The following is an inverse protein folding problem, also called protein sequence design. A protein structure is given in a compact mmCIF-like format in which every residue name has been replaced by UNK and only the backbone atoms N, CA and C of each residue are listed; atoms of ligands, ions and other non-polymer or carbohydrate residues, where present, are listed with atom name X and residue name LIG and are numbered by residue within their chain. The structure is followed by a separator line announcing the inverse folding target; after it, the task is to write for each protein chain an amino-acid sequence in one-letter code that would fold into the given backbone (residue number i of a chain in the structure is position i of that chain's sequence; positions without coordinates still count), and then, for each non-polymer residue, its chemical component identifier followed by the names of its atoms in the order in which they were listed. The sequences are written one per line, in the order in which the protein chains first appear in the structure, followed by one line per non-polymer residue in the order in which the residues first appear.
data_IF_664703112670
#
_entry.id   IF_664703112670
#
_cell.length_a   1.000
_cell.length_b   1.000
_cell.length_c   1.000
_cell.angle_alpha   90.00
_cell.angle_beta   90.00
_cell.angle_gamma   90.00
#
_symmetry.space_group_name_H-M   'P 1'
#
loop_
_entity.id
_entity.type
_entity.pdbx_description
1 polymer ?
#
# COMPACT_ATOMS: atom_id res chain seq x y z
N UNK A 1 -0.36 3.84 46.62
CA UNK A 1 -0.29 2.70 45.65
C UNK A 1 -1.37 2.93 44.52
N UNK A 2 -0.97 3.66 43.27
CA UNK A 2 -1.83 3.48 42.21
C UNK A 2 -1.93 2.92 42.06
N UNK A 3 -2.84 1.25 41.27
CA UNK A 3 -3.03 0.85 40.56
C UNK A 3 -3.27 1.80 39.20
N UNK A 4 -2.25 1.70 38.08
CA UNK A 4 -3.04 1.77 37.10
C UNK A 4 -2.79 0.58 36.06
N UNK A 5 -4.24 0.75 35.72
CA UNK A 5 -4.62 -0.84 34.69
C UNK A 5 -4.27 -0.91 33.80
N UNK A 6 -3.21 -1.77 32.96
CA UNK A 6 -2.89 -1.85 32.01
C UNK A 6 -3.60 -1.89 30.78
N UNK A 7 -5.15 -1.57 30.64
CA UNK A 7 -5.97 -1.54 29.89
C UNK A 7 -6.66 -0.92 28.42
N UNK A 8 -5.78 0.47 28.98
CA UNK A 8 -6.76 1.53 28.43
C UNK A 8 -6.08 2.09 27.07
N UNK A 9 -5.07 1.88 26.27
CA UNK A 9 -4.30 1.70 25.47
C UNK A 9 -5.21 0.74 24.24
N UNK A 10 -6.15 1.54 24.25
CA UNK A 10 -7.13 1.23 23.01
C UNK A 10 -6.92 1.67 21.71
N UNK A 11 -7.00 0.78 20.62
CA UNK A 11 -6.01 1.13 19.09
C UNK A 11 -6.64 1.49 18.18
N UNK A 12 -7.13 3.00 18.57
CA UNK A 12 -7.56 4.00 18.00
C UNK A 12 -6.24 4.50 17.45
N UNK A 13 -5.30 4.56 16.33
CA UNK A 13 -3.79 5.32 15.56
C UNK A 13 -4.83 5.63 14.74
N UNK A 14 -5.45 7.28 14.80
CA UNK A 14 -5.97 8.25 13.50
C UNK A 14 -4.72 8.09 12.95
N UNK A 15 -5.24 7.64 11.82
CA UNK A 15 -4.36 7.21 10.19
C UNK A 15 -3.40 8.72 9.76
N UNK A 16 -3.47 8.54 8.98
CA UNK A 16 -2.26 9.62 7.85
C UNK A 16 -3.92 10.42 7.26
N UNK A 17 -4.44 11.23 8.33
CA UNK A 17 -5.36 12.45 7.63
C UNK A 17 -5.11 12.53 6.38
N UNK A 18 -3.64 13.09 6.17
CA UNK A 18 -3.20 12.97 4.36
C UNK A 18 -3.46 11.94 3.48
N UNK A 19 -2.36 11.09 3.43
CA UNK A 19 -2.99 10.05 2.60
C UNK A 19 -4.07 9.31 2.37
N UNK A 20 -4.86 9.22 3.43
CA UNK A 20 -6.06 8.65 3.57
C UNK A 20 -6.92 9.57 2.55
N UNK A 21 -6.70 10.84 2.65
CA UNK A 21 -7.55 11.87 1.57
C UNK A 21 -7.01 11.78 0.46
N UNK A 22 -5.95 11.94 0.40
CA UNK A 22 -5.13 11.49 -1.24
C UNK A 22 -5.85 10.45 -1.53
N UNK A 23 -5.95 9.25 -1.04
CA UNK A 23 -6.28 8.35 -1.78
C UNK A 23 -8.17 8.28 -2.22
N UNK A 24 -8.75 8.73 -1.22
CA UNK A 24 -9.83 9.13 -1.30
C UNK A 24 -10.42 9.86 -2.36
N UNK A 25 -10.08 11.06 -2.28
CA UNK A 25 -9.92 12.23 -3.52
C UNK A 25 -10.01 11.53 -4.91
N UNK A 26 -8.57 11.26 -4.89
CA UNK A 26 -7.93 10.62 -6.24
C UNK A 26 -8.65 9.24 -6.81
N UNK A 27 -9.24 8.36 -5.62
CA UNK A 27 -10.15 7.43 -6.22
C UNK A 27 -9.06 6.05 -6.48
N UNK A 28 -7.66 6.37 -5.64
CA UNK A 28 -6.97 5.69 -6.11
C UNK A 28 -7.13 4.27 -5.44
N UNK A 29 -7.65 3.82 -4.34
CA UNK A 29 -8.25 2.60 -3.86
C UNK A 29 -8.64 1.08 -5.42
N UNK A 30 -9.73 2.28 -6.40
CA UNK A 30 -9.91 1.22 -7.76
C UNK A 30 -8.50 0.74 -8.27
N UNK A 31 -7.73 1.80 -8.23
CA UNK A 31 -6.42 1.48 -9.23
C UNK A 31 -5.75 0.58 -8.05
N UNK A 32 -5.27 0.43 -6.85
CA UNK A 32 -4.50 -0.47 -6.40
C UNK A 32 -5.22 -1.55 -6.07
N UNK A 33 -6.29 -1.60 -5.80
CA UNK A 33 -7.58 -2.85 -5.89
C UNK A 33 -6.92 -3.71 -7.02
N UNK A 34 -7.39 -3.17 -8.15
CA UNK A 34 -6.75 -3.83 -9.37
C UNK A 34 -5.60 -4.48 -9.76
N UNK A 35 -4.80 -3.46 -9.20
CA UNK A 35 -2.91 -4.09 -9.08
C UNK A 35 -2.59 -5.04 -8.49
N UNK A 36 -3.46 -4.83 -6.81
CA UNK A 36 -3.22 -5.88 -6.07
C UNK A 36 -3.96 -7.17 -6.34
N UNK A 37 -5.63 -7.29 -6.66
CA UNK A 37 -5.91 -8.28 -7.18
C UNK A 37 -6.42 -8.72 -8.81
N UNK A 38 -6.51 -10.24 -9.11
CA UNK A 38 -6.38 -10.10 -10.55
C UNK A 38 -7.81 -9.81 -11.03
N UNK A 39 -7.54 -8.36 -11.72
CA UNK A 39 -8.68 -7.79 -11.64
C UNK A 39 -7.95 -6.43 -13.10
N UNK A 40 -8.99 -5.62 -13.90
CA UNK A 40 -8.54 -4.96 -15.15
C UNK A 40 -9.25 -3.74 -14.50
N UNK A 41 -8.62 -2.56 -14.85
CA UNK A 41 -9.43 -1.36 -15.03
C UNK A 41 -10.42 -1.70 -16.37
N UNK A 42 -11.65 -1.39 -16.17
CA UNK A 42 -12.92 -1.25 -17.25
C UNK A 42 -12.34 0.20 -18.20
N UNK A 43 -11.63 0.96 -18.13
CA UNK A 43 -11.54 2.28 -18.95
C UNK A 43 -10.37 3.00 -18.03
N UNK A 44 -9.01 2.40 -18.64
CA UNK A 44 -8.06 2.83 -18.17
C UNK A 44 -7.75 4.68 -18.57
N UNK A 45 -7.89 5.09 -19.75
CA UNK A 45 -7.69 6.03 -20.31
C UNK A 45 -8.72 7.32 -18.82
N UNK A 46 -10.08 7.01 -19.17
CA UNK A 46 -10.84 7.57 -18.22
C UNK A 46 -10.44 7.70 -16.54
N UNK A 47 -10.27 6.86 -16.51
CA UNK A 47 -9.20 6.57 -14.98
C UNK A 47 -8.00 7.61 -14.91
N UNK A 48 -7.35 7.11 -16.19
CA UNK A 48 -6.12 7.66 -16.19
C UNK A 48 -6.33 9.69 -15.78
N UNK A 49 -7.33 10.34 -17.07
CA UNK A 49 -8.01 11.50 -17.32
C UNK A 49 -8.41 12.05 -15.87
N UNK A 50 -9.47 11.72 -15.34
CA UNK A 50 -9.74 12.01 -13.95
C UNK A 50 -8.50 12.26 -12.97
N UNK A 51 -7.64 11.05 -13.08
CA UNK A 51 -6.56 10.86 -12.29
C UNK A 51 -5.68 12.35 -12.36
N UNK A 52 -5.38 12.74 -13.63
CA UNK A 52 -4.57 13.63 -13.85
C UNK A 52 -5.15 14.96 -13.30
N UNK A 53 -6.37 15.05 -13.56
CA UNK A 53 -7.12 16.48 -12.96
C UNK A 53 -7.49 16.63 -11.42
N UNK A 54 -7.36 15.52 -10.61
CA UNK A 54 -7.06 15.47 -9.37
C UNK A 54 -5.89 15.64 -8.68
N UNK A 55 -4.82 15.13 -9.63
CA UNK A 55 -3.58 15.46 -9.31
C UNK A 55 -3.02 16.56 -8.87
N UNK A 56 -3.16 17.87 -10.11
CA UNK A 56 -3.55 19.30 -10.42
C UNK A 56 -4.17 19.89 -9.19
N UNK A 57 -5.33 19.47 -9.44
CA UNK A 57 -6.89 19.49 -7.91
C UNK A 57 -5.61 19.81 -6.56
N UNK A 58 -5.59 18.87 -6.41
CA UNK A 58 -4.43 18.47 -4.62
C UNK A 58 -2.85 19.59 -4.81
N UNK A 59 -2.43 19.66 -5.71
CA UNK A 59 -1.22 20.02 -5.49
C UNK A 59 -1.03 21.56 -6.49
N UNK A 60 -2.10 22.44 -6.89
CA UNK A 60 -2.13 23.57 -7.23
C UNK A 60 -2.97 24.12 -6.84
N UNK A 61 -3.99 24.47 -5.47
CA UNK A 61 -5.13 24.71 -5.41
C UNK A 61 -5.19 24.31 -4.10
N UNK A 62 -4.66 23.77 -3.14
CA UNK A 62 -4.41 23.62 -2.05
C UNK A 62 -5.20 23.28 -1.28
N UNK A 63 -5.93 22.42 -2.05
CA UNK A 63 -7.19 21.59 -1.70
C UNK A 63 -7.42 20.68 -0.01
N UNK A 64 -6.05 19.59 0.02
CA UNK A 64 -5.91 19.31 0.84
C UNK A 64 -4.85 19.58 2.32
N UNK A 65 -4.88 21.26 2.04
CA UNK A 65 -4.23 21.92 2.67
C UNK A 65 -2.87 22.59 2.18
N UNK A 66 -2.05 23.78 3.30
CA UNK A 66 -0.94 24.07 2.92
C UNK A 66 0.17 23.14 3.12
N UNK A 67 0.60 22.37 1.80
CA UNK A 67 1.98 21.63 2.01
C UNK A 67 2.99 22.07 2.08
N UNK A 68 3.55 23.87 2.34
CA UNK A 68 4.77 24.05 2.20
C UNK A 68 5.81 23.84 3.38
N UNK A 69 5.13 23.39 4.33
CA UNK A 69 6.00 23.10 5.58
C UNK A 69 6.47 21.68 5.62
N UNK A 70 5.86 20.87 4.83
CA UNK A 70 5.69 19.29 4.20
C UNK A 70 5.85 18.67 2.89
N UNK A 71 6.60 19.83 2.15
CA UNK A 71 6.31 19.59 0.70
C UNK A 71 7.79 18.20 0.27
N UNK A 72 8.93 18.55 0.86
CA UNK A 72 9.62 17.28 0.38
C UNK A 72 8.81 15.99 0.67
N UNK A 73 8.38 15.97 1.96
CA UNK A 73 7.64 14.50 2.02
C UNK A 73 6.42 14.41 0.71
N UNK A 74 5.64 15.17 0.48
CA UNK A 74 4.69 15.44 -0.22
C UNK A 74 4.69 15.08 -1.82
N UNK A 75 6.05 15.82 -1.88
CA UNK A 75 6.64 15.19 -3.20
C UNK A 75 7.38 13.78 -3.16
N UNK A 76 8.03 13.32 -2.39
CA UNK A 76 8.09 12.00 -2.07
C UNK A 76 7.11 11.09 -2.02
N UNK A 77 5.74 11.17 -1.69
CA UNK A 77 4.85 10.37 -1.83
C UNK A 77 4.48 10.28 -3.28
N UNK A 78 4.07 11.73 -4.23
CA UNK A 78 3.55 11.74 -5.15
C UNK A 78 4.69 10.99 -5.96
N UNK A 79 6.03 11.35 -5.86
CA UNK A 79 7.42 10.45 -6.68
C UNK A 79 6.62 8.95 -6.95
N UNK A 80 6.31 8.47 -5.46
CA UNK A 80 5.87 6.59 -4.97
C UNK A 80 4.75 6.68 -5.60
N UNK A 81 3.79 7.30 -5.44
CA UNK A 81 2.36 7.36 -6.59
C UNK A 81 2.69 6.92 -7.94
N UNK A 82 3.31 8.16 -8.19
CA UNK A 82 3.54 7.68 -10.29
C UNK A 82 4.13 6.91 -10.46
N UNK A 83 5.38 6.70 -9.82
CA UNK A 83 5.78 5.27 -10.01
C UNK A 83 5.23 4.55 -10.02
N UNK A 84 4.43 3.87 -8.68
CA UNK A 84 3.16 3.13 -8.48
C UNK A 84 2.01 2.94 -9.76
N UNK A 85 1.43 3.81 -10.16
CA UNK A 85 0.63 4.15 -11.03
C UNK A 85 1.09 3.35 -12.86
N UNK A 86 2.94 4.06 -13.10
CA UNK A 86 3.18 3.84 -14.21
C UNK A 86 3.88 1.94 -14.41
N UNK A 87 3.96 1.64 -13.25
CA UNK A 87 4.34 0.65 -13.51
C UNK A 87 2.71 -0.79 -13.24
N UNK A 88 1.88 -0.31 -13.09
CA UNK A 88 0.62 -1.01 -13.16
C UNK A 88 -0.57 -0.70 -14.66
N UNK A 89 -0.45 0.15 -14.83
CA UNK A 89 -0.88 0.46 -15.80
C UNK A 89 -0.74 -0.83 -17.20
N UNK A 90 0.52 -0.84 -17.39
CA UNK A 90 0.26 -2.10 -18.29
C UNK A 90 -0.27 -3.49 -18.15
N UNK A 91 -0.19 -3.37 -16.53
CA UNK A 91 -0.98 -5.43 -16.19
C UNK A 91 -2.14 -4.98 -15.96
N UNK A 92 -3.08 -3.82 -15.69
CA UNK A 92 -4.32 -3.50 -15.67
C UNK A 92 -4.89 -3.48 -16.21
N UNK A 93 -4.66 -2.61 -17.33
CA UNK A 93 -5.36 -1.90 -18.63
C UNK A 93 -6.12 -3.54 -19.22
N UNK A 94 -7.10 -2.99 -19.90
CA UNK A 94 -7.53 -4.05 -20.87
C UNK A 94 -7.20 -4.46 -22.25
N UNK A 95 -7.03 -5.73 -22.64
CA UNK A 95 -6.50 -5.93 -23.76
C UNK A 95 -6.62 -5.29 -25.18
N UNK A 96 -8.19 -4.49 -24.83
CA UNK A 96 -8.74 -3.65 -25.86
C UNK A 96 -8.40 -2.56 -25.99
N UNK A 97 -7.47 -2.07 -25.18
CA UNK A 97 -7.31 -0.57 -24.75
C UNK A 97 -5.88 -0.69 -25.73
N UNK A 98 -5.44 0.48 -26.02
CA UNK A 98 -4.15 0.69 -26.69
C UNK A 98 -3.14 0.84 -25.05
N UNK A 99 -2.59 0.04 -24.94
CA UNK A 99 -1.75 0.50 -23.44
C UNK A 99 -0.71 1.43 -23.99
N UNK A 100 0.08 1.18 -25.17
CA UNK A 100 1.21 2.50 -24.85
C UNK A 100 1.02 3.58 -25.66
N UNK A 101 -0.14 3.94 -26.17
CA UNK A 101 -0.64 5.53 -26.48
C UNK A 101 -1.30 5.80 -25.38
N UNK A 102 -1.87 4.91 -24.00
CA UNK A 102 -2.19 5.65 -22.82
C UNK A 102 -0.63 5.97 -21.78
N UNK A 103 0.26 5.06 -22.17
CA UNK A 103 0.98 5.21 -21.44
C UNK A 103 2.01 6.59 -22.05
N UNK A 104 2.23 6.53 -23.24
CA UNK A 104 2.88 7.94 -23.57
C UNK A 104 2.51 8.81 -23.26
N UNK A 105 1.30 9.32 -23.44
CA UNK A 105 0.56 10.23 -22.96
C UNK A 105 0.46 10.71 -21.74
N UNK A 106 0.64 9.47 -20.95
CA UNK A 106 0.23 9.75 -19.15
C UNK A 106 2.26 9.90 -18.93
N UNK A 107 3.02 10.02 -19.54
CA UNK A 107 4.47 9.91 -18.86
C UNK A 107 4.73 11.37 -19.89
N UNK A 108 4.38 12.11 -20.73
CA UNK A 108 4.02 13.29 -21.41
C UNK A 108 3.38 14.28 -20.52
N UNK A 109 2.29 14.24 -19.85
CA UNK A 109 1.70 14.83 -18.78
C UNK A 109 2.72 14.72 -17.28
N UNK A 110 2.75 13.60 -17.19
CA UNK A 110 3.79 13.79 -16.03
C UNK A 110 5.14 14.67 -15.66
N UNK A 111 5.79 14.39 -17.19
CA UNK A 111 7.07 15.10 -17.37
C UNK A 111 6.36 16.60 -17.53
N UNK A 112 5.29 16.94 -18.31
CA UNK A 112 4.99 18.00 -18.00
C UNK A 112 4.66 19.05 -16.64
N UNK A 113 3.98 18.26 -15.88
CA UNK A 113 3.99 18.75 -14.71
C UNK A 113 5.17 18.57 -13.27
N UNK A 114 5.82 18.31 -13.50
CA UNK A 114 7.24 18.04 -12.70
C UNK A 114 8.32 19.07 -13.53
N UNK A 115 8.03 19.54 -14.78
CA UNK A 115 9.15 20.54 -15.56
C UNK A 115 8.34 21.57 -14.70
N UNK A 116 7.13 21.75 -14.64
CA UNK A 116 6.51 22.75 -13.92
C UNK A 116 6.59 23.12 -12.70
N UNK A 117 6.72 21.92 -11.72
CA UNK A 117 6.53 22.06 -10.44
C UNK A 117 8.25 22.20 -9.56
N UNK A 118 9.20 21.66 -10.86
CA UNK A 118 10.76 21.92 -10.47
C UNK A 118 11.49 23.23 -10.89
N UNK A 119 10.83 24.01 -11.78
CA UNK A 119 11.69 25.21 -11.85
C UNK A 119 11.65 26.07 -11.30
N UNK A 120 13.39 26.78 -11.03
CA UNK A 120 13.46 27.54 -9.93
C UNK A 120 12.64 28.82 -10.35
N UNK A 121 12.18 29.20 -11.43
CA UNK A 121 11.37 29.73 -11.72
C UNK A 121 10.26 30.43 -11.73
N UNK A 122 9.35 29.10 -11.46
CA UNK A 122 8.29 29.21 -11.22
C UNK A 122 7.02 29.24 -10.31
N UNK A 123 5.66 30.20 -10.77
CA UNK A 123 4.72 30.74 -9.97
C UNK A 123 4.38 29.78 -9.05
N UNK A 124 4.60 28.35 -9.71
CA UNK A 124 3.80 27.71 -8.59
C UNK A 124 4.00 27.25 -7.41
N UNK A 125 2.76 26.92 -6.41
CA UNK A 125 3.49 27.19 -4.97
C UNK A 125 3.73 25.86 -4.08
N UNK A 126 3.57 24.62 -5.54
CA UNK A 126 3.94 23.59 -4.65
C UNK A 126 5.45 23.44 -5.78
N UNK A 127 6.91 22.89 -4.99
CA UNK A 127 7.81 22.44 -5.67
C UNK A 127 7.90 20.95 -5.62
N UNK A 128 8.09 19.66 -6.65
CA UNK A 128 8.71 18.97 -6.51
C UNK A 128 9.23 18.32 -8.09
N UNK A 129 10.47 17.85 -7.77
CA UNK A 129 11.14 17.65 -8.69
C UNK A 129 11.17 15.70 -8.81
N UNK A 130 10.59 15.24 -9.95
CA UNK A 130 10.80 13.75 -10.43
C UNK A 130 11.80 13.13 -10.35
N UNK A 131 12.00 12.17 -9.43
CA UNK A 131 12.98 10.62 -9.02
C UNK A 131 12.29 9.82 -9.46
N UNK A 132 12.81 9.51 -10.76
CA UNK A 132 12.27 8.47 -12.06
C UNK A 132 13.23 7.75 -11.46
N UNK A 133 12.16 6.44 -10.96
CA UNK A 133 12.49 5.22 -10.46
C UNK A 133 11.83 3.61 -11.33
N UNK A 134 12.22 3.22 -11.33
CA UNK A 134 11.04 1.75 -11.92
C UNK A 134 10.94 1.37 -10.80
N UNK A 135 9.55 1.33 -10.32
CA UNK A 135 8.81 1.08 -9.44
C UNK A 135 8.98 -0.81 -9.13
N UNK A 136 9.25 -0.88 -7.64
CA UNK A 136 9.85 -1.97 -7.29
C UNK A 136 8.71 -1.94 -5.83
N UNK A 137 8.44 -3.60 -5.56
CA UNK A 137 8.21 -3.60 -3.99
C UNK A 137 9.28 -3.25 -2.67
N UNK A 138 10.22 -2.70 -3.01
CA UNK A 138 10.74 -1.97 -2.29
C UNK A 138 10.60 -0.52 -1.77
N UNK A 139 10.10 -0.14 -2.78
CA UNK A 139 9.53 1.17 -2.61
C UNK A 139 8.29 1.40 -1.58
N UNK A 140 7.47 0.12 -1.24
CA UNK A 140 6.59 0.27 -0.66
C UNK A 140 7.07 0.26 0.80
N UNK A 141 8.17 -0.80 1.17
CA UNK A 141 9.05 -0.30 2.65
C UNK A 141 9.43 0.97 2.45
N UNK A 142 9.99 1.64 1.63
CA UNK A 142 10.69 2.69 1.82
C UNK A 142 9.12 3.73 2.16
N UNK A 143 8.24 3.87 1.49
CA UNK A 143 7.12 4.72 1.92
C UNK A 143 6.48 4.45 3.19
N UNK A 144 6.57 3.28 3.41
CA UNK A 144 6.45 2.64 5.58
C UNK A 144 7.23 3.33 5.75
N UNK A 145 8.33 3.40 5.94
CA UNK A 145 9.69 4.12 6.63
C UNK A 145 8.91 5.68 6.58
N UNK A 146 8.86 6.11 5.26
CA UNK A 146 8.78 7.73 5.40
C UNK A 146 7.76 8.04 6.03
N UNK A 147 6.33 7.30 6.13
CA UNK A 147 5.08 7.83 6.39
C UNK A 147 5.54 7.88 7.99
N UNK A 148 5.57 6.70 8.64
CA UNK A 148 6.10 6.10 9.99
C UNK A 148 7.10 7.04 10.69
N UNK A 149 7.88 7.91 9.69
CA UNK A 149 8.89 9.02 10.45
C UNK A 149 7.58 10.35 10.42
N UNK A 150 6.81 10.96 9.17
CA UNK A 150 6.26 11.96 9.64
C UNK A 150 5.17 11.48 10.77
N UNK A 151 4.44 10.56 11.20
CA UNK A 151 4.01 10.15 11.88
C UNK A 151 4.78 10.28 13.36
N UNK A 152 5.84 9.64 13.47
CA UNK A 152 6.49 9.89 15.14
C UNK A 152 6.79 11.36 14.95
N UNK A 153 7.06 12.20 14.12
CA UNK A 153 7.22 13.67 14.39
C UNK A 153 5.74 14.39 14.62
N UNK A 154 4.73 13.70 14.04
CA UNK A 154 3.34 14.04 14.40
C UNK A 154 3.08 14.02 16.13
N UNK A 155 3.25 13.08 16.31
CA UNK A 155 3.61 12.52 17.97
C UNK A 155 4.26 13.23 18.74
N UNK A 156 5.56 13.71 18.08
CA UNK A 156 6.67 14.15 19.42
C UNK A 156 5.63 15.58 19.51
N UNK A 157 5.62 16.40 18.35
CA UNK A 157 4.77 17.48 18.64
C UNK A 157 3.57 17.67 19.49
N UNK A 158 2.29 16.69 19.30
CA UNK A 158 1.11 16.33 20.17
C UNK A 158 1.93 16.63 21.64
N UNK A 159 2.78 15.37 21.80
CA UNK A 159 3.57 15.77 23.30
C UNK A 159 4.40 16.23 23.75
N UNK A 160 4.40 17.51 23.01
CA UNK A 160 5.05 18.41 23.63
C UNK A 160 3.81 19.21 24.58
N UNK A 161 2.62 18.97 25.15
CA UNK A 161 1.84 19.02 25.75
C UNK A 161 1.41 17.56 26.18
N UNK A 162 2.29 17.25 27.22
CA UNK A 162 1.51 15.63 27.74
C UNK A 162 0.72 14.99 27.75
N UNK A 163 0.12 14.14 27.04
CA UNK A 163 -0.79 13.36 27.36
C UNK A 163 -0.60 11.56 27.33
N UNK A 164 -0.58 11.11 28.59
CA UNK A 164 -0.72 10.08 28.66
C UNK A 164 -1.14 8.89 27.73
N UNK A 165 -2.50 9.12 27.34
CA UNK A 165 -2.90 8.04 26.47
C UNK A 165 -2.42 8.57 24.91
N UNK A 166 -2.23 9.58 24.44
CA UNK A 166 -1.34 10.00 23.21
C UNK A 166 0.30 9.30 23.18
N UNK A 167 0.61 9.23 24.50
CA UNK A 167 1.98 8.70 24.62
C UNK A 167 2.00 7.27 24.80
N UNK A 168 1.07 6.55 25.38
CA UNK A 168 0.80 5.13 25.25
C UNK A 168 1.01 4.63 23.77
N UNK A 169 -0.68 5.50 23.30
CA UNK A 169 -0.21 5.18 21.45
C UNK A 169 1.09 5.20 20.90
N UNK A 170 1.90 6.43 20.91
CA UNK A 170 3.12 6.25 20.52
C UNK A 170 4.10 5.48 20.72
N UNK A 171 3.73 5.21 21.58
CA UNK A 171 4.99 4.23 22.02
C UNK A 171 4.72 2.38 21.70
N UNK A 172 3.51 2.17 21.59
CA UNK A 172 2.63 1.09 20.98
C UNK A 172 2.69 1.43 18.98
N UNK A 173 2.80 2.64 19.11
CA UNK A 173 3.43 2.82 16.98
C UNK A 173 4.77 2.40 16.88
N UNK A 174 5.60 2.73 17.59
CA UNK A 174 6.75 2.81 17.56
C UNK A 174 7.54 1.09 17.70
N UNK A 175 7.27 0.66 18.91
CA UNK A 175 7.10 -0.51 18.95
C UNK A 175 6.57 -1.56 17.92
N UNK A 176 5.38 -1.63 17.53
CA UNK A 176 4.65 -2.56 16.39
C UNK A 176 5.38 -2.10 15.16
N UNK A 177 6.04 -0.66 14.21
CA UNK A 177 6.79 -0.64 13.63
C UNK A 177 8.11 -0.91 13.72
N UNK A 178 8.97 -1.14 14.76
CA UNK A 178 9.94 -1.73 14.87
C UNK A 178 9.43 -3.33 14.48
N UNK A 179 9.09 -4.05 14.99
CA UNK A 179 8.86 -5.42 14.88
C UNK A 179 8.10 -5.97 13.68
N UNK A 180 7.45 -4.82 13.13
CA UNK A 180 7.63 -4.91 11.16
C UNK A 180 8.57 -4.91 10.72
N UNK A 181 9.20 -3.59 10.72
CA UNK A 181 10.44 -3.57 10.16
C UNK A 181 11.67 -4.91 10.42
N UNK A 182 11.35 -5.15 11.23
CA UNK A 182 12.64 -6.14 11.78
C UNK A 182 12.45 -7.77 11.18
N UNK A 183 10.90 -7.77 11.06
CA UNK A 183 10.32 -8.98 9.76
C UNK A 183 10.87 -9.18 8.83
N UNK A 184 10.76 -7.44 8.16
CA UNK A 184 11.04 -7.36 6.67
C UNK A 184 12.69 -7.49 6.67
N UNK A 185 13.46 -7.70 7.23
CA UNK A 185 15.31 -7.89 7.07
C UNK A 185 15.17 -9.20 7.49
N UNK A 186 14.69 -9.43 8.48
CA UNK A 186 14.61 -11.40 8.71
C UNK A 186 14.53 -12.23 7.49
N UNK A 187 12.89 -11.93 7.10
CA UNK A 187 12.69 -12.29 5.89
C UNK A 187 13.21 -12.00 3.93
N UNK A 188 14.54 -11.30 4.66
CA UNK A 188 15.24 -10.95 3.37
C UNK A 188 14.82 -9.96 2.63
N UNK A 189 13.54 -9.12 2.98
CA UNK A 189 13.02 -8.16 1.65
C UNK A 189 13.74 -6.85 1.79
N UNK A 190 14.63 -6.65 2.52
CA UNK A 190 15.34 -5.30 2.45
C UNK A 190 16.36 -5.91 3.72
N UNK A 191 17.53 -4.77 3.85
CA UNK A 191 19.07 -5.14 4.81
C UNK A 191 19.08 -3.21 5.34
N UNK A 192 19.25 -2.98 6.53
CA UNK A 192 19.55 -2.12 6.87
C UNK A 192 20.60 -1.07 6.46
N UNK A 193 21.26 -1.82 5.61
CA UNK A 193 22.51 -1.14 5.29
C UNK A 193 22.02 -0.46 3.46
N UNK A 194 21.41 -0.61 3.38
CA UNK A 194 20.51 0.01 2.10
C UNK A 194 20.01 1.35 2.15
N UNK A 195 21.20 2.38 1.46
CA UNK A 195 20.71 4.04 1.15
C UNK A 195 19.37 4.21 0.70
N UNK A 196 18.79 3.65 0.05
CA UNK A 196 17.05 3.72 -0.41
C UNK A 196 16.21 4.01 0.81
N UNK A 197 16.34 3.40 1.91
CA UNK A 197 15.99 3.84 3.63
C UNK A 197 16.84 4.51 4.44
N UNK A 198 17.18 5.79 3.39
CA UNK A 198 17.66 7.04 4.32
C UNK A 198 16.65 8.17 4.07
N UNK A 199 15.99 8.38 4.78
CA UNK A 199 15.21 9.87 4.53
C UNK A 199 15.21 10.54 4.67
N UNK A 200 15.68 10.78 5.95
CA UNK A 200 16.81 11.79 6.62
C UNK A 200 17.61 11.62 7.91
N UNK A 201 17.84 11.80 8.81
CA UNK A 201 19.32 11.57 9.30
C UNK A 201 18.83 10.77 10.87
N UNK A 202 17.53 11.34 11.38
CA UNK A 202 16.46 10.27 12.18
C UNK A 202 15.88 9.57 12.01
N UNK A 203 15.73 9.35 10.56
CA UNK A 203 14.65 8.46 9.93
C UNK A 203 15.52 7.78 8.72
N UNK A 204 16.14 6.34 9.28
CA UNK A 204 17.13 5.12 8.83
C UNK A 204 16.86 4.51 9.36
N UNK A 205 17.38 3.06 8.12
CA UNK A 205 17.07 2.04 9.03
C UNK A 205 19.03 1.83 9.69
N UNK A 206 20.20 2.53 8.87
CA UNK A 206 21.32 2.62 9.19
C UNK A 206 21.49 2.79 10.71
N UNK A 207 20.61 3.89 11.11
CA UNK A 207 20.59 4.33 12.21
C UNK A 207 19.24 3.83 13.53
N UNK A 208 18.82 2.59 13.50
CA UNK A 208 17.36 2.18 13.49
C UNK A 208 16.85 2.59 14.99
N UNK A 209 18.07 2.71 15.86
CA UNK A 209 17.97 2.66 17.16
C UNK A 209 17.12 4.05 17.91
N UNK A 210 17.59 5.20 17.03
CA UNK A 210 17.25 6.50 16.63
C UNK A 210 15.91 6.31 15.85
N UNK A 211 15.52 5.91 14.99
CA UNK A 211 14.50 5.94 13.72
C UNK A 211 13.02 5.43 14.90
N UNK A 212 13.67 4.17 15.49
CA UNK A 212 12.60 3.66 16.29
C UNK A 212 12.69 3.53 17.25
N UNK A 213 13.21 4.57 17.95
CA UNK A 213 13.41 4.78 19.83
C UNK A 213 12.46 3.62 20.35
N UNK A 214 13.04 3.43 22.12
CA UNK A 214 12.28 3.14 23.16
C UNK A 214 11.21 4.25 23.85
N UNK A 215 10.09 4.22 23.76
CA UNK A 215 9.40 5.73 24.24
C UNK A 215 8.89 5.19 25.93
N UNK A 216 9.02 6.14 27.06
CA UNK A 216 8.78 6.05 28.02
C UNK A 216 7.20 6.88 29.04
N UNK A 217 6.39 6.81 28.77
CA UNK A 217 5.10 7.50 29.34
C UNK A 217 5.41 7.64 30.46
N UNK A 218 5.77 8.64 31.55
CA UNK A 218 6.43 9.09 32.98
C UNK A 218 4.93 10.07 33.27
N UNK A 219 4.56 10.26 34.24
CA UNK A 219 3.23 10.72 34.51
C UNK A 219 3.20 12.37 34.05
N UNK A 220 4.11 12.80 34.01
CA UNK A 220 4.48 14.35 33.75
C UNK A 220 5.05 14.39 32.36
N UNK A 221 5.65 13.62 31.55
CA UNK A 221 6.66 13.57 30.45
C UNK A 221 6.52 12.11 29.52
N UNK A 222 6.74 12.50 27.98
CA UNK A 222 7.32 11.88 27.52
C UNK A 222 8.89 11.63 27.46
N UNK A 223 9.73 10.46 27.16
CA UNK A 223 11.11 10.24 27.17
C UNK A 223 11.45 9.68 25.98
N UNK A 224 12.39 9.79 24.69
CA UNK A 224 12.86 9.04 23.76
C UNK A 224 14.08 8.41 24.36
N UNK A 225 14.32 7.42 24.45
CA UNK A 225 15.77 6.53 24.26
C UNK A 225 16.38 5.77 23.07
N UNK A 226 17.52 6.29 22.44
CA UNK A 226 17.94 5.26 21.14
C UNK A 226 17.60 3.69 21.68
N UNK A 227 16.63 2.74 21.24
CA UNK A 227 16.88 1.68 21.04
C UNK A 227 18.10 0.67 20.76
N UNK A 228 17.79 -0.84 20.92
CA UNK A 228 18.78 -2.03 19.91
C UNK A 228 18.40 -1.32 18.44
N UNK A 229 20.04 -2.21 17.90
CA UNK A 229 19.61 -1.78 16.32
C UNK A 229 19.14 -3.18 16.01
N UNK A 230 18.09 -2.98 14.94
CA UNK A 230 17.80 -3.93 14.07
C UNK A 230 18.57 -4.80 13.55
N UNK A 231 18.46 -6.05 12.97
CA UNK A 231 19.82 -7.33 12.69
C UNK A 231 19.83 -6.88 11.40
N UNK A 232 21.41 -7.27 12.00
CA UNK A 232 21.85 -7.57 9.87
C UNK A 232 21.14 -9.05 9.81
N UNK A 233 20.91 -9.02 8.27
CA UNK A 233 20.28 -10.35 7.98
C UNK A 233 21.56 -11.25 7.86
N UNK A 234 21.43 -12.33 8.02
CA UNK A 234 22.17 -13.46 8.55
C UNK A 234 22.69 -13.50 6.89
N UNK A 235 23.89 -13.67 6.59
CA UNK A 235 24.66 -14.27 5.04
C UNK A 235 24.04 -16.07 5.37
N UNK A 236 23.48 -16.39 4.21
CA UNK A 236 23.22 -17.90 4.53
C UNK A 236 24.52 -18.49 3.81
N UNK A 237 26.18 -17.83 4.54
CA UNK A 237 26.61 -18.85 3.87
C UNK A 237 26.84 -20.13 5.30
N UNK A 238 26.64 -20.85 5.26
CA UNK A 238 26.66 -22.05 6.04
C UNK A 238 25.50 -22.54 6.65
N UNK A 239 24.73 -23.93 5.31
CA UNK A 239 23.41 -24.48 6.36
C UNK A 239 24.46 -25.44 7.01
N UNK A 240 24.02 -25.20 8.45
CA UNK A 240 24.79 -26.84 9.07
C UNK A 240 23.40 -27.53 9.12
N UNK A 241 23.63 -28.87 8.37
CA UNK A 241 23.10 -30.43 8.88
C UNK A 241 22.17 -31.03 9.63
N UNK A 242 20.99 -31.11 8.97
CA UNK A 242 20.21 -32.26 9.53
C UNK A 242 20.12 -32.65 10.81
N UNK A 243 19.17 -32.71 11.22
CA UNK A 243 18.60 -33.58 12.17
C UNK A 243 19.08 -33.38 14.12
N UNK A 244 18.19 -32.99 15.01
CA UNK A 244 17.97 -33.81 15.85
C UNK A 244 16.46 -33.30 16.47
N UNK A 245 15.76 -34.91 16.50
CA UNK A 245 14.20 -35.05 17.36
C UNK A 245 14.53 -34.98 18.66
N UNK A 246 13.43 -34.15 19.24
CA UNK A 246 12.95 -34.28 20.63
C UNK A 246 12.28 -33.39 20.70
N UNK A 247 10.78 -33.81 20.79
CA UNK A 247 9.83 -34.36 21.77
C UNK A 247 9.16 -33.17 22.80
N UNK A 248 7.80 -32.97 22.67
CA UNK A 248 6.88 -32.69 23.56
C UNK A 248 5.34 -33.19 23.31
N UNK A 249 5.95 -34.20 24.00
CA UNK A 249 4.56 -35.26 24.47
C UNK A 249 3.45 -34.15 24.98
N UNK A 250 2.56 -33.74 24.62
CA UNK A 250 1.01 -33.06 24.92
C UNK A 250 -0.45 -33.56 24.70
N UNK A 251 -0.94 -34.32 25.44
CA UNK A 251 -2.36 -34.96 25.42
C UNK A 251 -3.39 -34.59 24.34
N UNK A 252 -4.39 -34.91 23.72
CA UNK A 252 -5.24 -35.12 22.53
C UNK A 252 -5.88 -34.13 23.14
N UNK A 253 -6.44 -34.28 24.63
CA UNK A 253 -7.56 -33.84 24.90
C UNK A 253 -7.67 -32.59 25.05
N UNK A 254 -6.81 -31.49 25.27
CA UNK A 254 -6.53 -29.99 25.47
C UNK A 254 -6.94 -29.06 23.82
N UNK A 255 -6.47 -29.85 23.45
CA UNK A 255 -6.05 -29.26 21.60
C UNK A 255 -7.53 -29.31 20.78
N UNK A 256 -8.88 -29.39 21.14
CA UNK A 256 -10.09 -29.55 20.83
C UNK A 256 -11.14 -28.51 21.71
N UNK A 257 -10.88 -28.09 22.73
CA UNK A 257 -11.35 -26.81 23.10
C UNK A 257 -10.87 -25.29 22.79
N UNK A 258 -10.14 -25.30 22.62
CA UNK A 258 -9.67 -23.55 21.88
C UNK A 258 -9.84 -23.47 20.56
N UNK A 259 -9.88 -24.74 19.69
CA UNK A 259 -10.14 -24.51 18.36
C UNK A 259 -11.29 -23.75 17.97
N UNK A 260 -12.24 -23.72 18.56
CA UNK A 260 -13.87 -23.05 17.93
C UNK A 260 -14.23 -21.82 18.04
N UNK A 261 -13.56 -21.58 19.42
CA UNK A 261 -13.35 -20.22 19.65
C UNK A 261 -12.68 -18.97 18.99
N UNK A 262 -11.66 -19.39 18.52
CA UNK A 262 -10.36 -18.29 18.26
C UNK A 262 -10.58 -18.25 16.88
N UNK A 263 -11.01 -19.37 15.82
CA UNK A 263 -11.12 -19.10 14.22
C UNK A 263 -12.54 -18.30 13.79
N UNK A 264 -13.05 -18.08 14.49
CA UNK A 264 -14.32 -16.51 14.37
C UNK A 264 -14.02 -15.20 14.42
N UNK A 265 -12.96 -15.45 15.67
CA UNK A 265 -13.11 -13.42 16.08
C UNK A 265 -11.62 -13.37 14.85
N UNK A 266 -10.69 -14.15 14.26
CA UNK A 266 -9.66 -13.49 13.26
C UNK A 266 -9.38 -13.56 12.27
N UNK A 267 -10.84 -13.97 11.48
CA UNK A 267 -11.49 -14.08 10.01
C UNK A 267 -11.57 -12.42 9.57
N UNK A 268 -12.58 -12.21 10.26
CA UNK A 268 -13.21 -10.35 10.24
C UNK A 268 -12.15 -9.34 10.55
N UNK A 269 -11.55 -9.65 11.82
CA UNK A 269 -10.31 -8.38 12.26
C UNK A 269 -8.81 -8.71 11.00
N UNK A 270 -9.09 -9.73 10.47
CA UNK A 270 -7.26 -10.17 9.78
C UNK A 270 -7.89 -9.61 8.37
N UNK A 271 -9.23 -10.14 7.60
CA UNK A 271 -9.69 -9.22 6.45
C UNK A 271 -9.71 -7.94 5.95
N UNK A 272 -9.85 -7.12 7.20
CA UNK A 272 -10.27 -5.52 7.07
C UNK A 272 -8.33 -4.91 6.81
N UNK A 273 -8.02 -5.81 8.12
CA UNK A 273 -6.44 -4.93 7.90
C UNK A 273 -5.64 -5.34 7.13
N UNK A 274 -5.68 -6.18 6.51
CA UNK A 274 -5.09 -7.38 5.08
C UNK A 274 -5.83 -6.43 4.14
N UNK A 275 -6.55 -5.77 4.09
CA UNK A 275 -6.91 -4.98 2.90
C UNK A 275 -6.74 -3.85 3.05
N UNK A 276 -6.73 -3.20 4.46
CA UNK A 276 -5.80 -1.36 3.94
C UNK A 276 -4.63 -1.55 4.42
N UNK A 277 -3.94 -2.74 4.89
CA UNK A 277 -2.50 -2.19 5.28
C UNK A 277 -1.83 -2.33 4.24
N UNK A 278 -1.19 -2.24 3.36
CA UNK A 278 -0.17 -1.93 2.18
C UNK A 278 0.67 -3.48 3.02
N UNK A 279 1.23 -3.58 3.86
CA UNK A 279 2.01 -5.00 4.11
C UNK A 279 1.42 -6.16 3.46
N UNK A 280 0.35 -6.44 3.12
CA UNK A 280 -0.37 -7.25 3.19
C UNK A 280 -0.57 -7.89 1.46
N UNK A 281 -0.16 -6.89 0.86
CA UNK A 281 -0.06 -6.90 -1.20
C UNK A 281 1.56 -7.24 -1.19
N UNK A 282 2.44 -6.56 -0.36
CA UNK A 282 3.71 -7.08 -0.46
C UNK A 282 3.91 -8.40 -0.14
N UNK A 283 3.06 -9.15 0.85
CA UNK A 283 3.71 -10.54 1.07
C UNK A 283 2.80 -11.16 -0.27
N UNK A 284 1.96 -10.77 -1.04
CA UNK A 284 1.67 -12.24 -1.86
C UNK A 284 2.49 -11.21 -3.10
N UNK A 285 2.66 -10.37 -3.62
CA UNK A 285 3.72 -10.27 -4.81
C UNK A 285 5.08 -10.85 -4.41
N UNK A 286 5.69 -10.73 -3.22
CA UNK A 286 6.81 -11.31 -3.07
C UNK A 286 6.89 -12.83 -3.18
N UNK A 287 5.81 -13.93 -2.77
CA UNK A 287 5.52 -14.95 -2.71
C UNK A 287 5.09 -15.40 -4.39
N UNK A 288 4.18 -14.65 -5.19
CA UNK A 288 4.58 -14.66 -6.64
C UNK A 288 5.70 -14.82 -7.30
N UNK A 289 6.34 -14.54 -7.22
CA UNK A 289 8.24 -14.36 -7.69
C UNK A 289 9.15 -15.68 -7.15
N UNK A 290 8.36 -15.98 -6.20
CA UNK A 290 9.48 -17.03 -5.78
C UNK A 290 8.76 -18.20 -6.45
N UNK A 291 7.75 -18.88 -6.95
CA UNK A 291 7.29 -19.65 -7.95
C UNK A 291 7.28 -19.65 -8.93
N UNK A 292 8.02 -19.80 -10.09
CA UNK A 292 8.09 -20.16 -11.33
C UNK A 292 8.57 -22.22 -11.55
N UNK A 293 7.43 -22.30 -11.00
CA UNK A 293 7.17 -23.58 -11.74
C UNK A 293 7.34 -23.47 -13.14
N UNK A 294 7.86 -24.29 -13.44
CA UNK A 294 7.14 -24.52 -15.33
C UNK A 294 6.17 -25.50 -15.17
N UNK A 295 5.64 -25.66 -15.89
CA UNK A 295 3.72 -26.10 -16.16
C UNK A 295 3.17 -25.17 -15.21
N UNK A 296 2.34 -24.80 -16.23
CA UNK A 296 1.09 -25.00 -16.73
C UNK A 296 0.52 -23.89 -17.76
N UNK A 297 1.58 -24.63 -18.79
CA UNK A 297 1.09 -24.08 -20.19
C UNK A 297 -0.18 -25.18 -20.67
N UNK A 298 -1.02 -25.49 -20.61
CA UNK A 298 -2.56 -25.71 -20.73
C UNK A 298 -3.76 -25.94 -19.09
N UNK A 299 -4.52 -24.46 -19.42
CA UNK A 299 -5.93 -24.86 -19.14
C UNK A 299 -6.73 -23.51 -19.39
N UNK A 300 -6.38 -22.89 -20.62
CA UNK A 300 -7.33 -21.80 -21.64
C UNK A 300 -8.57 -23.03 -22.25
N UNK A 301 -9.34 -23.16 -21.63
CA UNK A 301 -10.35 -24.12 -22.38
C UNK A 301 -11.20 -24.58 -21.50
N UNK A 302 -11.96 -24.36 -20.47
CA UNK A 302 -13.17 -25.05 -20.17
C UNK A 302 -13.95 -24.26 -18.95
N UNK A 303 -15.11 -23.34 -19.01
CA UNK A 303 -15.74 -22.86 -18.04
C UNK A 303 -16.91 -21.77 -18.36
N UNK A 304 -17.41 -21.81 -19.89
CA UNK A 304 -18.59 -21.36 -20.08
C UNK A 304 -19.35 -22.74 -20.48
N UNK A 305 -20.48 -22.47 -20.36
CA UNK A 305 -21.58 -23.55 -20.39
C UNK A 305 -22.03 -24.40 -19.70
N UNK A 306 -23.39 -24.19 -18.75
CA UNK A 306 -24.56 -24.50 -18.78
C UNK A 306 -25.42 -23.89 -18.47
N UNK A 307 -26.80 -23.26 -18.77
CA UNK A 307 -27.68 -24.06 -19.50
C UNK A 307 -28.59 -23.64 -20.71
N UNK A 308 -28.43 -24.71 -21.55
CA UNK A 308 -29.81 -24.71 -22.48
C UNK A 308 -30.25 -26.21 -22.50
N UNK A 309 -31.61 -26.18 -22.68
CA UNK A 309 -32.20 -26.72 -23.95
C UNK A 309 -33.82 -26.20 -24.06
N UNK A 310 -34.41 -25.76 -25.26
CA UNK A 310 -33.89 -26.45 -26.87
C UNK A 310 -34.85 -25.91 -27.50
N UNK A 311 -34.48 -26.03 -29.05
CA UNK A 311 -35.37 -26.29 -29.92
C UNK A 311 -36.21 -24.87 -31.00
N UNK A 312 -36.55 -24.70 -31.66
CA UNK A 312 -36.08 -25.65 -33.48
C UNK A 312 -36.50 -24.72 -34.84
N UNK A 313 -35.28 -24.46 -35.52
CA UNK A 313 -35.47 -24.35 -36.70
C UNK A 313 -35.44 -23.23 -37.71
N UNK A 314 -34.32 -23.32 -38.47
CA UNK A 314 -34.03 -22.51 -39.45
C UNK A 314 -34.28 -22.35 -40.55
N UNK A 315 -34.14 -22.24 -42.13
CA UNK A 315 -33.33 -20.66 -42.45
C UNK A 315 -34.67 -20.05 -43.56
N UNK A 316 -34.39 -18.86 -43.83
CA UNK A 316 -34.01 -18.30 -45.43
C UNK A 316 -34.06 -16.79 -45.66
N UNK A 317 -33.27 -16.71 -46.45
CA UNK A 317 -33.18 -15.27 -47.50
C UNK A 317 -33.14 -13.59 -47.23
N UNK A 318 -32.46 -13.49 -47.68
CA UNK A 318 -31.96 -11.48 -47.90
C UNK A 318 -32.94 -11.10 -49.03
N UNK A 319 -33.13 -10.04 -48.47
CA UNK A 319 -33.55 -8.64 -50.00
C UNK A 319 -34.35 -7.24 -48.61
N UNK A 320 -34.19 -5.89 -49.20
CA UNK A 320 -34.64 -5.04 -49.21
C UNK A 320 -35.28 -4.08 -48.38
N UNK A 321 -33.79 -3.51 -48.38
CA UNK A 321 -33.98 -1.94 -48.05
C UNK A 321 -35.31 -0.78 -47.96
N UNK A 322 -34.96 0.18 -46.84
CA UNK A 322 -35.68 1.35 -46.72
C UNK A 322 -36.99 1.02 -46.14
N UNK A 323 -37.56 1.43 -45.04
CA UNK A 323 -37.78 3.32 -44.89
C UNK A 323 -37.60 4.04 -43.57
N UNK A 324 -37.81 5.19 -43.27
CA UNK A 324 -38.16 6.04 -41.77
C UNK A 324 -39.65 6.28 -41.79
N UNK A 325 -39.68 6.46 -40.46
CA UNK A 325 -40.35 7.53 -39.59
C UNK A 325 -41.64 7.05 -39.07
N UNK A 326 -41.40 7.87 -38.09
CA UNK A 326 -42.20 8.72 -36.87
C UNK A 326 -43.60 8.27 -35.81
N UNK A 327 -43.52 8.71 -34.44
CA UNK A 327 -44.42 8.83 -33.18
C UNK A 327 -45.23 8.09 -33.39
N UNK A 328 -46.18 7.71 -32.49
CA UNK A 328 -47.59 8.20 -31.51
C UNK A 328 -47.64 7.71 -30.19
N UNK A 329 -47.69 8.49 -29.41
CA UNK A 329 -47.87 8.10 -27.90
C UNK A 329 -49.40 7.92 -27.42
N UNK A 330 -49.56 7.28 -26.62
CA UNK A 330 -50.53 6.82 -25.70
C UNK A 330 -51.73 5.27 -25.84
N UNK A 331 -51.75 4.04 -24.93
CA UNK A 331 -52.15 4.61 -24.02
C UNK A 331 -51.42 3.64 -22.70
#
# INVERSE_FOLDING_TARGET
MSTYRISECKDDLLEDDFDEKWREFTNFPEFSDAALLPGEINNMEKWISTFKGKILTIYNSTTLGDFRHIQDKRCRDLNYYISYVLHYIPKITKHTEDVEDIMDRFERFIKGIFSTWGNIGSTTKFKCKRTEKVYTSKMDLIKELDDYCEYKKSFQEKLKNYDYITCCKYDTYVRDKKRSFNNYILRGYMTKEDDDFHIEDKCTLKNSGVTFPNVICNGDRMVEFKSDELPTPYDNEHLPGTHSKNSFNTSPTKIALTSVSTLLGTCISGLYLYKQSFVGSMLRNFQNRNHISHEDTYNNVKGMFSEAPTNYLDPSEENNRFYIAYNSINN
#
